data_IF_466509099297
#
_entry.id   IF_466509099297
#
_cell.length_a   1.000
_cell.length_b   1.000
_cell.length_c   1.000
_cell.angle_alpha   90.00
_cell.angle_beta   90.00
_cell.angle_gamma   90.00
#
_symmetry.space_group_name_H-M   'P 1'
#
loop_
_entity.id
_entity.type
_entity.pdbx_description
1 polymer ?
#
# COMPACT_ATOMS: atom_id res chain seq x y z
N UNK A 1 4.40 -1.68 19.58
CA UNK A 1 4.80 -0.85 20.27
C UNK A 1 3.76 0.04 20.08
N UNK A 2 3.46 0.48 20.84
CA UNK A 2 2.55 2.15 21.55
C UNK A 2 3.48 3.19 21.28
N UNK A 3 3.74 3.98 20.61
CA UNK A 3 4.13 5.40 20.82
C UNK A 3 3.56 6.67 20.39
N UNK A 4 3.75 8.08 21.70
CA UNK A 4 2.72 8.64 21.18
C UNK A 4 3.57 10.03 21.25
N UNK A 5 3.88 10.70 20.32
CA UNK A 5 4.70 12.09 20.55
C UNK A 5 4.30 13.11 19.83
N UNK A 6 4.19 14.62 20.51
CA UNK A 6 4.04 15.54 19.37
C UNK A 6 4.82 16.62 18.62
N UNK A 7 6.07 16.33 18.52
CA UNK A 7 6.93 17.12 17.97
C UNK A 7 8.34 16.19 18.08
N UNK A 8 8.99 16.15 16.64
CA UNK A 8 10.38 15.45 16.50
C UNK A 8 10.84 16.16 14.96
N UNK A 9 12.15 15.92 14.78
CA UNK A 9 12.41 15.70 13.67
C UNK A 9 12.22 14.95 12.62
N UNK A 10 12.82 13.57 13.43
CA UNK A 10 12.79 12.25 13.23
C UNK A 10 12.57 11.43 13.77
N UNK A 11 11.76 10.22 13.40
CA UNK A 11 11.53 8.74 13.79
C UNK A 11 12.02 7.96 13.03
N UNK A 12 12.77 6.67 13.84
CA UNK A 12 13.53 5.14 13.15
C UNK A 12 12.78 4.31 13.68
N UNK A 13 12.06 3.35 13.70
CA UNK A 13 11.64 2.11 14.33
C UNK A 13 11.96 0.89 13.55
N UNK A 14 13.43 0.27 13.74
CA UNK A 14 13.89 -0.55 13.51
C UNK A 14 13.80 -1.90 14.39
N UNK A 15 13.09 -3.09 13.71
CA UNK A 15 12.66 -4.35 14.33
C UNK A 15 12.62 -5.81 13.72
N UNK A 16 13.90 -6.59 14.38
CA UNK A 16 14.26 -7.44 13.64
C UNK A 16 13.73 -8.76 15.25
N UNK A 17 13.00 -9.69 14.08
CA UNK A 17 12.39 -10.67 15.04
C UNK A 17 12.18 -12.24 14.78
N UNK A 18 12.69 -12.93 15.02
CA UNK A 18 12.44 -14.68 14.83
C UNK A 18 11.20 -15.06 15.65
N UNK A 19 10.50 -16.07 14.44
CA UNK A 19 9.27 -16.90 15.33
C UNK A 19 8.64 -15.97 16.29
N UNK A 20 7.80 -15.54 15.67
CA UNK A 20 6.99 -14.61 17.02
C UNK A 20 5.02 -14.91 16.43
N UNK A 21 4.38 -15.10 17.40
CA UNK A 21 2.93 -15.01 17.22
C UNK A 21 1.85 -13.40 16.65
N UNK A 22 2.41 -12.61 16.99
CA UNK A 22 2.01 -11.49 16.94
C UNK A 22 2.60 -10.24 16.94
N UNK A 23 2.67 -9.37 16.35
CA UNK A 23 2.97 -8.04 16.29
C UNK A 23 2.47 -6.92 15.93
N UNK A 24 1.84 -6.00 16.69
CA UNK A 24 1.24 -4.86 16.38
C UNK A 24 2.47 -3.30 16.42
N UNK A 25 1.98 -2.43 15.71
CA UNK A 25 2.42 -1.07 15.81
C UNK A 25 1.59 -0.04 15.29
N UNK A 26 1.45 0.63 16.55
CA UNK A 26 0.18 1.81 16.81
C UNK A 26 0.88 3.19 16.88
N UNK A 27 0.95 4.11 16.10
CA UNK A 27 1.60 5.34 16.31
C UNK A 27 0.47 6.52 16.02
N UNK A 28 0.53 7.42 16.50
CA UNK A 28 -0.11 8.78 16.99
C UNK A 28 0.91 9.71 16.59
N UNK A 29 0.89 11.09 16.12
CA UNK A 29 1.77 12.28 15.53
C UNK A 29 1.20 13.03 15.41
N UNK A 30 1.69 14.57 15.84
CA UNK A 30 1.76 15.65 15.29
C UNK A 30 3.03 16.55 15.09
N UNK A 31 3.21 17.00 13.42
CA UNK A 31 4.33 17.25 13.39
C UNK A 31 5.30 17.16 13.13
N UNK A 32 5.96 16.58 11.75
CA UNK A 32 7.06 16.21 12.18
C UNK A 32 7.61 16.12 10.78
N UNK A 33 8.94 16.04 10.42
CA UNK A 33 9.41 16.06 9.34
C UNK A 33 9.59 14.59 8.61
N UNK A 34 10.02 13.33 9.16
CA UNK A 34 10.33 12.23 8.68
C UNK A 34 10.42 11.47 9.24
N UNK A 35 9.34 9.70 8.81
CA UNK A 35 9.25 8.70 9.98
C UNK A 35 9.67 7.56 8.87
N UNK A 36 10.45 6.66 9.54
CA UNK A 36 10.62 5.37 8.83
C UNK A 36 10.54 4.38 9.95
N UNK A 37 9.53 3.03 9.45
CA UNK A 37 9.60 1.82 10.02
C UNK A 37 10.06 0.93 9.21
N UNK A 38 11.43 -0.03 9.71
CA UNK A 38 12.01 -0.83 9.08
C UNK A 38 11.73 -2.51 9.87
N UNK A 39 11.13 -3.31 9.69
CA UNK A 39 10.72 -4.30 9.93
C UNK A 39 11.04 -5.83 9.27
N UNK A 40 12.46 -6.81 10.00
CA UNK A 40 12.72 -7.66 9.21
C UNK A 40 12.06 -8.43 10.45
N UNK A 41 11.54 -9.68 9.45
CA UNK A 41 10.96 -11.01 10.65
C UNK A 41 10.94 -12.48 9.40
N UNK A 42 10.83 -13.72 10.46
CA UNK A 42 11.20 -14.77 10.07
C UNK A 42 9.86 -15.94 10.50
N UNK A 43 9.19 -16.14 9.82
CA UNK A 43 7.67 -17.03 11.23
C UNK A 43 6.64 -16.38 11.87
N UNK A 44 6.08 -15.89 11.11
CA UNK A 44 4.77 -14.80 12.29
C UNK A 44 3.49 -14.80 11.75
N UNK A 45 2.60 -15.05 12.77
CA UNK A 45 0.73 -15.44 12.37
C UNK A 45 0.52 -14.21 11.99
N UNK A 46 0.99 -12.81 12.86
CA UNK A 46 0.23 -11.81 12.04
C UNK A 46 1.21 -10.63 12.98
N UNK A 47 1.01 -9.38 11.68
CA UNK A 47 1.46 -8.01 11.64
C UNK A 47 0.42 -7.01 11.89
N UNK A 48 0.53 -6.33 12.40
CA UNK A 48 -0.67 -4.95 11.92
C UNK A 48 0.23 -3.74 12.33
N UNK A 49 0.42 -2.96 11.78
CA UNK A 49 1.03 -1.47 11.77
C UNK A 49 -0.01 -0.37 11.19
N UNK A 50 -0.95 0.53 12.21
CA UNK A 50 -1.35 1.67 12.41
C UNK A 50 -1.05 2.74 12.58
N UNK A 51 -0.96 3.51 11.46
CA UNK A 51 0.00 4.73 11.86
C UNK A 51 -1.25 6.03 11.37
N UNK A 52 -1.41 6.77 12.18
CA UNK A 52 -2.25 8.60 12.17
C UNK A 52 -0.88 9.36 12.37
N UNK A 53 -1.33 10.09 11.28
CA UNK A 53 -0.22 11.67 11.27
C UNK A 53 -1.07 12.76 10.69
N UNK A 54 -0.39 13.45 11.56
CA UNK A 54 -0.79 15.53 10.98
C UNK A 54 0.43 15.98 10.43
N UNK A 55 0.11 16.61 8.95
CA UNK A 55 1.87 17.11 8.59
C UNK A 55 3.24 16.69 8.95
N UNK A 56 3.25 15.78 7.82
CA UNK A 56 4.74 14.97 7.37
C UNK A 56 5.25 15.43 6.16
N UNK A 57 6.22 15.20 5.77
CA UNK A 57 7.09 15.84 5.07
C UNK A 57 6.91 14.12 4.38
N UNK A 58 7.81 13.14 4.90
CA UNK A 58 7.88 11.82 4.18
C UNK A 58 7.57 11.05 5.21
N UNK A 59 7.15 9.39 4.57
CA UNK A 59 7.05 8.60 5.61
C UNK A 59 7.02 7.21 4.49
N UNK A 60 7.91 6.44 4.55
CA UNK A 60 8.82 5.27 4.75
C UNK A 60 8.38 3.77 5.69
N UNK A 61 8.12 3.19 5.07
CA UNK A 61 7.77 1.80 5.82
C UNK A 61 8.02 0.44 4.54
N UNK A 62 9.22 -0.47 5.55
CA UNK A 62 10.03 -1.07 4.60
C UNK A 62 9.58 -2.48 5.79
N UNK A 63 8.72 -3.88 4.86
CA UNK A 63 8.25 -4.83 5.79
C UNK A 63 9.50 -6.06 4.74
N UNK A 64 10.01 -6.68 5.27
CA UNK A 64 10.87 -7.65 4.72
C UNK A 64 10.36 -9.38 5.54
N UNK A 65 9.68 -10.21 5.05
CA UNK A 65 9.04 -11.10 5.54
C UNK A 65 9.11 -12.42 5.10
N UNK A 66 9.04 -13.63 6.01
CA UNK A 66 9.45 -14.63 5.59
C UNK A 66 8.62 -15.66 6.51
N UNK A 67 7.54 -16.28 5.55
CA UNK A 67 6.54 -17.04 6.11
C UNK A 67 5.38 -16.28 7.04
N UNK A 68 4.18 -15.99 6.67
CA UNK A 68 3.42 -15.15 7.15
C UNK A 68 1.46 -15.94 7.21
N UNK A 69 0.97 -15.83 8.19
CA UNK A 69 -0.53 -16.22 7.94
C UNK A 69 -1.36 -14.68 7.30
N UNK A 70 -0.76 -13.47 8.31
CA UNK A 70 -1.52 -12.37 7.94
C UNK A 70 -0.84 -10.87 7.69
N UNK A 71 -0.60 -10.21 7.17
CA UNK A 71 -0.41 -8.83 7.30
C UNK A 71 -0.93 -7.77 6.95
N UNK A 72 -1.38 -6.63 7.81
CA UNK A 72 -2.80 -5.49 7.85
C UNK A 72 -1.70 -3.92 8.20
N UNK A 73 -1.85 -3.07 6.89
CA UNK A 73 -1.57 -2.17 7.33
C UNK A 73 -2.36 -0.75 6.58
N UNK A 74 -2.63 0.19 7.95
CA UNK A 74 -3.49 0.79 7.88
C UNK A 74 -3.26 2.13 8.08
N UNK A 75 -3.06 3.38 7.22
CA UNK A 75 -2.37 4.98 7.11
C UNK A 75 -3.79 5.92 7.15
N UNK A 76 -3.51 6.61 8.11
CA UNK A 76 -4.26 7.44 8.46
C UNK A 76 -3.66 8.57 8.29
N UNK A 77 -3.44 9.76 6.99
CA UNK A 77 -2.63 10.95 6.89
C UNK A 77 -3.27 12.03 6.79
N UNK A 78 -3.06 13.58 7.29
CA UNK A 78 -3.31 14.68 6.90
C UNK A 78 -2.50 15.68 6.73
N UNK A 79 -2.15 16.21 5.29
CA UNK A 79 -1.14 16.57 4.47
C UNK A 79 0.53 15.96 4.51
N UNK A 80 0.87 15.34 3.73
CA UNK A 80 1.80 14.66 3.67
C UNK A 80 2.80 14.76 2.17
N UNK A 81 3.58 14.88 2.30
CA UNK A 81 4.22 15.21 1.09
C UNK A 81 4.87 13.92 -0.20
N UNK A 82 4.84 12.93 0.60
CA UNK A 82 5.89 11.75 -0.16
C UNK A 82 5.58 10.32 1.18
N UNK A 83 4.91 9.29 0.64
CA UNK A 83 4.55 7.81 1.09
C UNK A 83 5.09 6.94 0.46
N UNK A 84 6.13 5.96 0.85
CA UNK A 84 6.34 4.66 0.73
C UNK A 84 6.38 3.84 1.17
N UNK A 85 5.62 2.64 0.65
CA UNK A 85 5.61 1.41 1.39
C UNK A 85 6.32 0.37 0.18
N UNK A 86 6.86 -0.33 1.08
CA UNK A 86 8.01 -1.48 0.13
C UNK A 86 7.63 -2.91 0.82
N UNK A 87 7.16 -4.09 0.53
CA UNK A 87 6.62 -4.91 0.82
C UNK A 87 7.31 -6.03 0.41
N UNK A 88 8.47 -7.06 0.58
CA UNK A 88 8.95 -7.77 0.45
C UNK A 88 8.35 -9.00 0.99
N UNK A 89 8.28 -10.16 0.76
CA UNK A 89 7.57 -11.18 1.22
C UNK A 89 7.29 -12.83 0.58
N UNK A 90 8.04 -13.64 1.29
CA UNK A 90 8.04 -14.74 0.43
C UNK A 90 7.48 -15.85 1.73
N UNK A 91 5.81 -16.41 0.95
CA UNK A 91 5.08 -16.99 1.80
C UNK A 91 3.92 -16.24 2.36
N UNK A 92 2.89 -15.94 1.87
CA UNK A 92 1.90 -15.20 2.78
C UNK A 92 0.55 -15.77 2.64
N UNK A 93 -0.52 -15.98 3.84
CA UNK A 93 -1.84 -16.22 2.70
C UNK A 93 -2.54 -15.14 2.34
N UNK A 94 -2.66 -14.05 3.30
CA UNK A 94 -3.44 -12.57 3.28
C UNK A 94 -2.76 -11.38 4.10
N UNK A 95 -2.53 -10.40 3.17
CA UNK A 95 -2.18 -9.17 2.83
C UNK A 95 -2.93 -8.14 2.06
N UNK A 96 -3.27 -7.18 3.30
CA UNK A 96 -4.19 -5.77 2.94
C UNK A 96 -3.56 -4.60 3.46
N UNK A 97 -3.71 -4.05 2.30
CA UNK A 97 -2.98 -2.56 2.87
C UNK A 97 -3.77 -1.23 2.65
N UNK A 98 -4.44 -0.74 3.52
CA UNK A 98 -5.74 0.70 3.41
C UNK A 98 -5.05 1.69 3.69
N UNK A 99 -4.64 2.71 2.51
CA UNK A 99 -4.42 3.93 2.91
C UNK A 99 -5.47 5.75 2.99
N UNK A 100 -6.30 5.65 4.30
CA UNK A 100 -6.51 7.38 3.71
C UNK A 100 -5.77 8.29 3.72
N UNK A 101 -5.82 9.48 2.98
CA UNK A 101 -5.28 10.36 2.74
C UNK A 101 -5.65 11.89 1.82
N UNK A 102 -5.96 12.91 2.83
CA UNK A 102 -6.20 13.88 2.64
C UNK A 102 -6.01 15.12 1.63
N UNK A 103 -4.53 15.11 1.93
CA UNK A 103 -3.64 16.02 0.70
C UNK A 103 -2.11 15.55 0.74
N UNK A 104 -1.79 14.76 -0.63
CA UNK A 104 -0.52 14.25 -0.80
C UNK A 104 0.65 14.50 -2.27
N UNK A 105 1.33 14.64 -2.28
CA UNK A 105 2.00 14.95 -3.73
C UNK A 105 1.90 13.85 -4.06
N UNK A 106 2.76 12.84 -3.72
CA UNK A 106 3.05 11.40 -4.23
C UNK A 106 2.68 10.12 -3.42
N UNK A 107 2.42 9.12 -4.22
CA UNK A 107 2.20 7.95 -3.45
C UNK A 107 2.86 7.02 -4.11
N UNK A 108 3.86 6.04 -3.33
CA UNK A 108 4.60 5.12 -4.43
C UNK A 108 4.11 3.54 -3.00
N UNK A 109 3.85 2.61 -3.74
CA UNK A 109 3.75 1.00 -3.23
C UNK A 109 4.09 0.13 -4.37
N UNK A 110 5.09 -0.57 -3.68
CA UNK A 110 6.11 -1.69 -4.19
C UNK A 110 5.85 -2.74 -3.57
N UNK A 111 5.48 -3.99 -4.14
CA UNK A 111 4.94 -4.95 -3.43
C UNK A 111 5.88 -6.41 -4.35
N UNK A 112 6.75 -6.99 -3.47
CA UNK A 112 7.33 -8.06 -4.33
C UNK A 112 6.90 -9.33 -3.38
N UNK A 113 6.04 -9.98 -4.17
CA UNK A 113 5.78 -11.61 -3.39
C UNK A 113 6.23 -12.16 -4.48
N UNK A 114 6.19 -13.70 -3.36
CA UNK A 114 6.61 -15.09 -4.42
C UNK A 114 4.66 -16.12 -4.41
N UNK A 115 4.95 -16.46 -2.69
CA UNK A 115 3.16 -16.90 -3.10
C UNK A 115 2.60 -16.25 -2.28
N UNK A 116 1.29 -15.97 -2.64
CA UNK A 116 0.20 -15.24 -1.75
C UNK A 116 -1.42 -15.61 -2.34
N UNK A 117 -1.94 -16.15 -1.08
CA UNK A 117 -3.32 -16.32 -1.41
C UNK A 117 -3.95 -15.11 -2.15
N UNK A 118 -4.15 -14.07 -0.93
CA UNK A 118 -5.20 -13.17 -1.52
C UNK A 118 -4.08 -11.55 -1.09
N UNK A 119 -4.48 -10.40 -1.86
CA UNK A 119 -3.74 -9.56 -1.56
C UNK A 119 -5.20 -8.20 -2.12
N UNK A 120 -5.36 -7.69 -0.82
CA UNK A 120 -6.57 -6.05 -1.16
C UNK A 120 -5.32 -4.67 -0.79
N UNK A 121 -5.87 -4.13 -1.92
CA UNK A 121 -5.14 -3.09 -1.67
C UNK A 121 -6.35 -1.80 -2.29
N UNK A 122 -6.31 -0.69 -0.80
CA UNK A 122 -7.38 0.48 -0.40
C UNK A 122 -7.03 1.96 -0.66
N UNK A 123 -7.59 2.18 -1.29
CA UNK A 123 -6.82 3.73 -1.53
C UNK A 123 -7.69 4.84 -1.79
N UNK A 124 -8.10 5.49 -0.12
CA UNK A 124 -8.78 6.32 -0.44
C UNK A 124 -8.08 7.98 -0.35
N UNK A 125 -8.44 8.44 -1.34
CA UNK A 125 -7.43 9.49 -2.03
C UNK A 125 -8.44 11.26 -1.86
N UNK A 126 -8.14 12.59 -1.24
CA UNK A 126 -8.69 13.52 -1.74
C UNK A 126 -8.54 14.33 -2.80
N UNK A 127 -6.79 14.87 -2.40
CA UNK A 127 -6.20 15.50 -3.60
C UNK A 127 -4.57 14.73 -3.41
N UNK A 128 -4.05 14.48 -4.41
CA UNK A 128 -2.84 13.83 -4.74
C UNK A 128 -2.12 14.01 -6.45
N UNK A 129 -1.00 14.84 -6.51
CA UNK A 129 -0.27 14.67 -7.83
C UNK A 129 0.12 13.71 -8.41
N UNK A 130 0.28 12.50 -7.84
CA UNK A 130 0.99 11.34 -8.62
C UNK A 130 0.76 9.88 -7.65
N UNK A 131 0.21 8.93 -7.91
CA UNK A 131 0.01 7.75 -7.42
C UNK A 131 0.96 6.55 -8.29
N UNK A 132 1.59 5.94 -7.87
CA UNK A 132 2.06 4.57 -8.37
C UNK A 132 2.24 3.18 -7.76
N UNK A 133 1.62 2.66 -8.40
CA UNK A 133 1.47 0.96 -7.70
C UNK A 133 2.55 0.15 -8.86
N UNK A 134 3.39 -0.96 -7.85
CA UNK A 134 4.10 -1.75 -8.23
C UNK A 134 4.25 -3.08 -7.81
N UNK A 135 3.58 -3.78 -8.59
CA UNK A 135 2.92 -4.96 -8.09
C UNK A 135 3.95 -6.35 -9.08
N UNK A 136 4.95 -6.93 -8.30
CA UNK A 136 5.88 -7.87 -8.95
C UNK A 136 5.56 -9.37 -8.61
N UNK A 137 4.99 -10.36 -8.86
CA UNK A 137 4.25 -11.21 -8.47
C UNK A 137 4.96 -12.49 -9.28
N UNK A 138 4.92 -13.51 -8.42
CA UNK A 138 5.51 -15.14 -8.92
C UNK A 138 4.26 -16.05 -8.70
N UNK A 139 3.49 -16.20 -7.87
CA UNK A 139 2.06 -17.03 -7.71
C UNK A 139 1.28 -16.51 -7.45
N UNK A 140 0.17 -15.93 -7.51
CA UNK A 140 -0.82 -15.10 -6.61
C UNK A 140 -2.52 -15.40 -6.95
N UNK A 141 -3.17 -15.94 -5.70
CA UNK A 141 -4.45 -16.39 -6.37
C UNK A 141 -5.46 -15.40 -6.49
N UNK A 142 -5.38 -14.60 -5.71
CA UNK A 142 -6.48 -13.12 -6.23
C UNK A 142 -5.71 -11.92 -5.80
N UNK A 143 -6.22 -11.12 -6.39
CA UNK A 143 -5.68 -9.35 -6.71
C UNK A 143 -6.62 -8.88 -6.55
N UNK A 144 -6.94 -7.58 -5.58
CA UNK A 144 -8.49 -6.72 -5.42
C UNK A 144 -7.27 -5.43 -5.28
N UNK A 145 -7.38 -4.46 -6.37
CA UNK A 145 -6.99 -2.68 -5.72
C UNK A 145 -8.16 -2.07 -6.33
N UNK A 146 -8.43 -1.36 -5.13
CA UNK A 146 -10.06 -0.24 -4.93
C UNK A 146 -9.40 1.07 -4.85
N UNK A 147 -9.51 1.57 -5.67
CA UNK A 147 -8.88 3.43 -5.64
C UNK A 147 -9.95 4.07 -5.97
N UNK A 148 -10.41 4.94 -4.54
CA UNK A 148 -11.69 6.24 -4.41
C UNK A 148 -10.85 7.52 -4.19
N UNK A 149 -11.35 8.10 -5.64
CA UNK A 149 -10.32 9.17 -5.63
C UNK A 149 -11.37 10.74 -6.03
N UNK A 150 -10.87 11.64 -5.08
CA UNK A 150 -11.45 13.20 -5.45
C UNK A 150 -10.91 14.07 -6.86
N UNK A 151 -9.42 14.00 -6.56
CA UNK A 151 -8.45 14.72 -7.32
C UNK A 151 -7.55 14.59 -7.86
N UNK A 152 -6.19 13.95 -9.00
CA UNK A 152 -5.63 13.51 -9.27
C UNK A 152 -5.19 13.84 -10.71
N UNK A 153 -3.69 14.18 -10.66
CA UNK A 153 -2.95 14.37 -12.11
C UNK A 153 -3.06 13.30 -12.73
N UNK A 154 -2.20 12.06 -11.83
CA UNK A 154 -1.39 10.89 -12.47
C UNK A 154 -1.46 9.94 -11.10
N UNK A 155 -1.77 8.81 -12.19
CA UNK A 155 -2.41 7.27 -12.04
C UNK A 155 -1.27 6.27 -12.19
N UNK A 156 -0.06 5.41 -11.73
CA UNK A 156 0.33 4.32 -12.82
C UNK A 156 0.49 2.74 -12.17
N UNK A 157 -0.12 2.06 -12.79
CA UNK A 157 -0.39 0.93 -11.99
C UNK A 157 0.47 -0.20 -12.92
N UNK A 158 1.61 -0.69 -12.54
CA UNK A 158 2.73 -1.68 -13.15
C UNK A 158 2.39 -3.74 -12.59
N UNK A 159 1.91 -4.35 -13.04
CA UNK A 159 1.71 -5.50 -12.63
C UNK A 159 2.59 -6.47 -13.49
N UNK A 160 3.36 -6.90 -13.20
CA UNK A 160 4.23 -7.97 -12.77
C UNK A 160 4.30 -9.35 -12.53
N UNK A 161 3.90 -10.67 -13.82
CA UNK A 161 2.75 -11.39 -12.81
C UNK A 161 3.71 -12.61 -14.09
N UNK A 162 3.90 -13.77 -12.98
CA UNK A 162 4.01 -14.91 -13.95
C UNK A 162 2.55 -16.06 -13.95
N UNK A 163 2.33 -16.80 -12.18
CA UNK A 163 0.80 -17.18 -12.37
C UNK A 163 0.53 -16.81 -11.54
N UNK A 164 -1.16 -16.10 -11.82
CA UNK A 164 -2.08 -15.87 -11.18
C UNK A 164 -3.91 -17.08 -11.24
N UNK A 165 -4.39 -16.49 -10.59
CA UNK A 165 -6.39 -16.78 -11.27
C UNK A 165 -6.58 -16.01 -11.46
N UNK A 166 -6.90 -15.00 -10.52
CA UNK A 166 -7.94 -13.76 -11.19
C UNK A 166 -7.22 -12.17 -10.62
N UNK A 167 -7.68 -11.13 -11.21
CA UNK A 167 -7.16 -9.59 -10.72
C UNK A 167 -8.31 -8.53 -10.89
N UNK A 168 -8.57 -7.88 -10.23
CA UNK A 168 -10.11 -7.06 -10.19
C UNK A 168 -8.90 -5.19 -9.72
N UNK A 169 -9.07 -4.60 -10.88
CA UNK A 169 -8.75 -3.41 -10.21
C UNK A 169 -10.26 -2.37 -10.57
N UNK A 170 -10.57 -1.85 -9.34
CA UNK A 170 -11.52 -0.89 -9.62
C UNK A 170 -11.08 0.64 -9.35
N UNK A 171 -11.42 1.31 -10.38
CA UNK A 171 -11.55 2.99 -10.11
C UNK A 171 -12.54 3.91 -9.98
N UNK A 172 -12.56 4.15 -8.22
CA UNK A 172 -14.01 5.04 -8.72
C UNK A 172 -12.97 6.47 -8.40
N UNK A 173 -13.35 7.59 -9.55
CA UNK A 173 -12.63 8.79 -9.80
C UNK A 173 -14.13 10.06 -10.13
N UNK A 174 -13.41 11.13 -9.12
CA UNK A 174 -13.60 12.04 -9.53
C UNK A 174 -12.60 13.16 -10.56
N UNK A 175 -12.55 14.20 -11.46
CA UNK A 175 -11.44 14.71 -11.57
C UNK A 175 -10.50 13.98 -11.92
N UNK A 176 -10.01 13.50 -13.04
CA UNK A 176 -8.24 12.47 -12.89
C UNK A 176 -7.69 13.44 -14.53
N UNK A 177 -6.87 13.33 -14.63
CA UNK A 177 -6.43 13.43 -15.82
C UNK A 177 -5.50 12.70 -16.62
N UNK A 178 -4.67 11.68 -15.93
CA UNK A 178 -4.15 10.59 -16.68
C UNK A 178 -3.94 9.75 -15.45
N UNK A 179 -4.63 8.37 -16.10
CA UNK A 179 -4.15 6.67 -15.76
C UNK A 179 -3.66 5.85 -16.71
N UNK A 180 -2.29 5.43 -16.35
CA UNK A 180 -1.62 4.24 -17.07
C UNK A 180 -2.06 2.71 -16.11
N UNK A 181 -2.27 1.43 -16.68
CA UNK A 181 -2.07 0.11 -16.33
C UNK A 181 -1.18 -0.47 -16.83
N UNK A 182 -0.14 -0.65 -16.58
CA UNK A 182 0.34 -1.75 -17.67
C UNK A 182 0.50 -3.11 -16.76
N UNK A 183 0.07 -4.17 -17.84
CA UNK A 183 0.10 -5.32 -17.07
C UNK A 183 1.63 -6.88 -18.05
N UNK A 184 2.25 -7.01 -17.22
CA UNK A 184 2.84 -8.40 -18.05
C UNK A 184 3.12 -9.53 -17.17
N UNK A 185 2.21 -10.16 -17.87
CA UNK A 185 1.89 -11.47 -17.87
C UNK A 185 2.39 -13.08 -18.94
N UNK A 186 3.25 -13.82 -18.01
CA UNK A 186 3.08 -14.98 -18.96
C UNK A 186 2.57 -16.72 -18.96
N UNK A 187 0.88 -16.05 -17.98
CA UNK A 187 -0.40 -17.15 -18.43
C UNK A 187 -1.59 -16.83 -17.83
N UNK A 188 -2.25 -17.53 -18.36
CA UNK A 188 -3.87 -16.91 -18.74
C UNK A 188 -4.45 -16.63 -17.18
N UNK A 189 -4.81 -15.61 -16.74
CA UNK A 189 -5.37 -14.54 -15.83
C UNK A 189 -6.40 -14.12 -16.09
N UNK A 190 -7.62 -14.40 -15.35
CA UNK A 190 -8.66 -13.10 -15.16
C UNK A 190 -8.42 -11.66 -15.36
N UNK A 191 -8.38 -10.73 -15.81
CA UNK A 191 -8.47 -9.20 -15.54
C UNK A 191 -9.68 -8.65 -16.19
N UNK A 192 -10.63 -8.00 -14.92
CA UNK A 192 -10.81 -7.01 -14.79
C UNK A 192 -11.14 -5.79 -14.19
N UNK A 193 -11.09 -4.48 -14.67
CA UNK A 193 -10.99 -3.13 -15.03
C UNK A 193 -12.30 -2.74 -15.05
N UNK A 194 -12.91 -2.31 -13.71
CA UNK A 194 -14.16 -1.31 -13.67
C UNK A 194 -13.89 0.24 -13.19
N UNK A 195 -14.63 0.69 -13.37
CA UNK A 195 -14.26 2.15 -13.09
C UNK A 195 -15.89 2.94 -13.39
N UNK A 196 -16.82 3.93 -12.52
CA UNK A 196 -17.43 5.02 -12.68
C UNK A 196 -16.62 6.33 -13.05
N UNK A 197 -16.54 6.71 -14.59
CA UNK A 197 -16.52 8.70 -14.26
C UNK A 197 -18.08 8.81 -14.00
N UNK A 198 -17.89 10.74 -13.56
CA UNK A 198 -18.75 11.09 -13.32
C UNK A 198 -19.01 11.34 -14.55
N UNK A 199 -20.57 11.79 -14.41
CA UNK A 199 -21.73 11.89 -15.71
C UNK A 199 -21.33 12.52 -17.06
N UNK A 200 -20.39 13.46 -16.70
CA UNK A 200 -20.14 14.31 -17.48
C UNK A 200 -18.80 14.23 -18.27
N UNK A 201 -18.27 13.25 -18.17
CA UNK A 201 -17.05 12.34 -18.60
C UNK A 201 -17.49 11.48 -20.16
N UNK A 202 -16.99 11.55 -21.24
CA UNK A 202 -17.73 11.06 -22.34
C UNK A 202 -16.77 10.21 -23.37
N UNK A 203 -16.00 9.22 -23.70
CA UNK A 203 -15.21 8.54 -24.27
C UNK A 203 -14.94 9.62 -25.44
#
# INVERSE_FOLDING_TARGET
>A
INLYKWNTSQLEINLYKWNTSQVEINLYKWNNSQVEINLYKWNTSQVEINLYKWNTSQVEINLYKWNNSQVEINLYKWNTSQVEINLYKWNTSQVEINLYKWNNSQVEINLYKWNTSQLEINLYKWKTSQLEINLYKWNTSQVEINLYKWNNSQVEINLYKWNNSQVEINLYKWNTSQVEINLYKWNNSKVEISGTPPKWYTF
#
